data_IF_051208684109
#
_entry.id   IF_051208684109
#
_cell.length_a   1.000
_cell.length_b   1.000
_cell.length_c   1.000
_cell.angle_alpha   90.00
_cell.angle_beta   90.00
_cell.angle_gamma   90.00
#
_symmetry.space_group_name_H-M   'P 1'
#
loop_
_entity.id
_entity.type
_entity.pdbx_description
1 polymer ?
#
# COMPACT_ATOMS: atom_id res chain seq x y z
N UNK A 1 18.51 12.70 -1.73
CA UNK A 1 18.46 11.86 -0.67
C UNK A 1 20.10 11.89 -1.04
N UNK A 2 20.41 12.18 0.53
CA UNK A 2 21.68 11.48 1.24
C UNK A 2 22.14 10.44 1.89
N UNK A 3 23.09 9.75 0.92
CA UNK A 3 22.66 8.43 1.49
C UNK A 3 23.29 8.11 3.10
N UNK A 4 23.95 9.14 3.82
CA UNK A 4 24.38 8.49 5.05
C UNK A 4 23.38 9.28 6.06
N UNK A 5 22.39 9.80 6.04
CA UNK A 5 21.24 9.83 6.37
C UNK A 5 20.18 9.13 6.54
N UNK A 6 20.12 8.34 4.89
CA UNK A 6 18.86 6.93 4.86
C UNK A 6 19.21 6.03 5.68
N UNK A 7 20.96 5.84 5.65
CA UNK A 7 21.62 4.63 6.69
C UNK A 7 21.57 4.92 7.96
N UNK A 8 21.55 6.05 8.63
CA UNK A 8 21.53 6.37 9.95
C UNK A 8 20.36 6.22 10.26
N UNK A 9 18.92 6.48 9.76
CA UNK A 9 17.58 6.31 9.76
C UNK A 9 17.59 4.60 9.82
N UNK A 10 17.85 4.15 8.98
CA UNK A 10 17.73 2.11 8.69
C UNK A 10 18.62 2.16 9.65
N UNK A 11 19.63 1.83 10.50
CA UNK A 11 20.05 2.24 11.46
C UNK A 11 19.63 1.97 12.99
N UNK A 12 18.53 3.11 12.90
CA UNK A 12 17.83 3.50 14.10
C UNK A 12 16.72 2.62 14.32
N UNK A 13 16.59 2.71 13.13
CA UNK A 13 15.42 1.90 12.50
C UNK A 13 15.45 0.58 12.85
N UNK A 14 16.26 -0.48 12.48
CA UNK A 14 16.56 -1.90 12.56
C UNK A 14 16.82 -1.91 14.30
N UNK A 15 17.50 -0.58 14.79
CA UNK A 15 18.16 -0.94 16.40
C UNK A 15 16.73 -0.71 16.83
N UNK A 16 15.95 -0.40 16.81
CA UNK A 16 14.52 0.11 17.78
C UNK A 16 13.97 -1.51 17.49
N UNK A 17 13.73 -1.43 16.20
CA UNK A 17 12.89 -2.94 15.76
C UNK A 17 12.87 -4.27 16.75
N UNK A 18 14.33 -4.33 16.99
CA UNK A 18 15.44 -5.43 17.68
C UNK A 18 15.00 -5.58 19.27
N UNK A 19 14.81 -4.43 19.63
CA UNK A 19 14.44 -3.87 21.21
C UNK A 19 12.71 -3.83 21.53
N UNK A 20 12.36 -3.69 20.47
CA UNK A 20 11.23 -3.55 21.10
C UNK A 20 9.76 -5.02 20.77
N UNK A 21 9.06 -5.15 21.86
CA UNK A 21 8.23 -5.94 21.55
C UNK A 21 6.97 -5.56 20.79
N UNK A 22 6.79 -4.77 20.44
CA UNK A 22 5.89 -4.33 19.58
C UNK A 22 5.40 -4.85 18.79
N UNK A 23 3.98 -5.07 18.59
CA UNK A 23 3.45 -6.17 17.90
C UNK A 23 2.64 -5.27 16.38
N UNK A 24 2.69 -4.29 16.18
CA UNK A 24 1.70 -3.16 15.56
C UNK A 24 2.52 -3.57 14.01
N UNK A 25 3.20 -3.91 13.86
CA UNK A 25 4.05 -4.28 12.68
C UNK A 25 3.45 -5.25 11.48
N UNK A 26 2.66 -6.19 12.13
CA UNK A 26 2.28 -7.68 11.98
C UNK A 26 0.86 -7.01 10.75
N UNK A 27 0.42 -6.12 11.34
CA UNK A 27 -1.05 -5.33 10.56
C UNK A 27 -0.52 -5.36 9.07
N UNK A 28 0.35 -4.36 8.49
CA UNK A 28 0.42 -4.50 7.08
C UNK A 28 0.89 -5.45 6.81
N UNK A 29 1.86 -6.46 7.14
CA UNK A 29 1.86 -8.00 7.36
C UNK A 29 1.17 -9.01 6.66
N UNK A 30 0.12 -8.75 7.47
CA UNK A 30 -1.08 -10.12 7.44
C UNK A 30 -2.42 -9.06 6.39
N UNK A 31 -2.50 -7.76 6.53
CA UNK A 31 -3.20 -7.08 5.09
C UNK A 31 -2.71 -7.82 4.18
N UNK A 32 -1.69 -7.40 3.88
CA UNK A 32 -0.84 -7.74 2.45
C UNK A 32 -1.07 -9.27 1.93
N UNK A 33 -0.26 -9.96 3.13
CA UNK A 33 -0.43 -11.53 2.63
C UNK A 33 -1.99 -12.04 2.32
N UNK A 34 -3.17 -11.38 3.31
CA UNK A 34 -4.36 -12.00 3.40
C UNK A 34 -5.01 -11.24 1.59
N UNK A 35 -4.84 -10.50 1.17
CA UNK A 35 -4.96 -9.63 0.40
C UNK A 35 -4.29 -10.77 -1.18
N UNK A 36 -3.26 -11.07 -0.99
CA UNK A 36 -2.20 -11.66 -2.05
C UNK A 36 -2.87 -13.30 -1.60
N UNK A 37 -3.27 -13.56 -0.57
CA UNK A 37 -3.78 -15.09 -0.31
C UNK A 37 -4.92 -16.04 -1.07
N UNK A 38 -6.03 -14.66 -1.16
CA UNK A 38 -6.95 -14.56 -1.81
C UNK A 38 -7.08 -14.37 -2.94
N UNK A 39 -6.10 -13.28 -3.48
CA UNK A 39 -5.75 -12.87 -4.94
C UNK A 39 -6.62 -13.99 -6.01
N UNK A 40 -7.25 -13.83 -7.38
CA UNK A 40 -7.04 -15.03 -7.87
C UNK A 40 -7.09 -14.16 -9.56
N UNK A 41 -6.41 -14.33 -10.36
CA UNK A 41 -6.74 -14.01 -11.70
C UNK A 41 -7.83 -13.27 -12.07
N UNK A 42 -8.08 -12.19 -12.56
CA UNK A 42 -9.55 -11.62 -12.33
C UNK A 42 -10.07 -12.36 -13.28
N UNK A 43 -11.45 -12.93 -13.25
CA UNK A 43 -12.49 -13.36 -14.39
C UNK A 43 -13.91 -12.72 -13.69
N UNK A 44 -14.83 -12.33 -15.05
CA UNK A 44 -15.84 -11.72 -14.93
C UNK A 44 -17.02 -11.99 -13.99
N UNK A 45 -17.27 -13.32 -13.71
CA UNK A 45 -18.17 -13.53 -12.61
C UNK A 45 -17.34 -13.77 -11.52
N UNK A 46 -16.31 -13.79 -10.85
CA UNK A 46 -15.87 -14.02 -9.69
C UNK A 46 -15.24 -12.50 -8.90
N UNK A 47 -14.91 -11.93 -9.91
CA UNK A 47 -14.04 -10.50 -9.69
C UNK A 47 -14.66 -9.94 -8.09
N UNK A 48 -16.15 -9.60 -8.24
CA UNK A 48 -16.71 -9.31 -6.92
C UNK A 48 -16.43 -9.90 -5.48
N UNK A 49 -16.25 -11.37 -5.98
CA UNK A 49 -17.09 -12.18 -5.20
C UNK A 49 -14.88 -12.22 -4.45
N UNK A 50 -13.76 -12.21 -5.29
CA UNK A 50 -12.47 -12.06 -4.98
C UNK A 50 -12.31 -11.15 -4.43
N UNK A 51 -12.36 -9.96 -4.84
CA UNK A 51 -12.30 -8.52 -4.11
C UNK A 51 -12.77 -8.54 -2.95
N UNK A 52 -14.14 -8.97 -2.39
CA UNK A 52 -14.73 -8.85 -1.17
C UNK A 52 -13.84 -9.49 -0.35
N UNK A 53 -12.96 -10.59 -0.56
CA UNK A 53 -12.95 -11.87 0.16
C UNK A 53 -11.30 -11.56 0.04
N UNK A 54 -10.35 -10.78 -0.64
CA UNK A 54 -9.33 -10.14 -0.57
C UNK A 54 -9.04 -9.31 0.78
N UNK A 55 -10.33 -8.36 0.96
CA UNK A 55 -10.56 -7.44 2.19
C UNK A 55 -11.10 -7.90 3.61
N UNK A 56 -11.50 -8.96 3.36
CA UNK A 56 -12.36 -9.37 4.93
C UNK A 56 -11.44 -9.87 6.24
N UNK A 57 -10.26 -9.43 5.81
CA UNK A 57 -9.54 -9.28 7.25
C UNK A 57 -9.96 -8.07 8.71
N UNK A 58 -9.80 -9.12 9.60
CA UNK A 58 -10.58 -8.00 11.11
C UNK A 58 -9.74 -6.75 10.96
N UNK A 59 -8.02 -6.84 10.64
CA UNK A 59 -7.62 -5.60 10.72
C UNK A 59 -7.55 -5.16 9.59
N UNK A 60 -7.79 -5.00 8.21
CA UNK A 60 -8.53 -4.44 6.62
C UNK A 60 -9.61 -3.20 7.32
N UNK A 61 -10.49 -3.47 7.96
CA UNK A 61 -11.48 -2.73 8.76
C UNK A 61 -11.11 -1.24 8.88
N UNK A 62 -10.45 -1.42 10.29
CA UNK A 62 -9.85 0.55 10.29
C UNK A 62 -8.91 1.34 9.03
N UNK A 63 -8.30 0.15 8.21
CA UNK A 63 -7.85 1.26 7.24
C UNK A 63 -8.61 1.77 6.43
N UNK A 64 -10.15 1.07 6.14
CA UNK A 64 -10.96 1.54 4.87
C UNK A 64 -12.39 2.76 5.39
N UNK A 65 -12.31 2.36 6.53
CA UNK A 65 -13.26 3.32 6.82
C UNK A 65 -12.93 4.66 7.68
N UNK A 66 -13.35 5.58 7.19
CA UNK A 66 -13.32 6.85 7.87
C UNK A 66 -14.82 7.40 7.45
N UNK A 67 -15.31 8.75 7.91
CA UNK A 67 -16.31 9.15 7.91
C UNK A 67 -16.32 9.54 5.98
N UNK A 68 -17.35 9.29 5.38
CA UNK A 68 -17.31 9.83 3.72
C UNK A 68 -16.38 8.99 2.84
N UNK A 69 -15.97 8.43 3.81
CA UNK A 69 -14.46 7.37 2.79
C UNK A 69 -15.17 6.06 2.74
N UNK A 70 -15.26 5.22 1.71
CA UNK A 70 -16.02 3.82 1.67
C UNK A 70 -15.30 3.20 0.24
N UNK A 71 -13.82 3.55 0.17
CA UNK A 71 -13.42 2.69 -1.26
C UNK A 71 -13.80 1.41 -1.26
N UNK A 72 -13.61 0.21 -0.87
CA UNK A 72 -14.45 -0.70 -0.36
C UNK A 72 -15.65 -0.93 -0.94
N UNK A 73 -16.92 -0.20 -0.31
CA UNK A 73 -18.15 -0.35 -0.75
C UNK A 73 -18.24 0.35 -2.41
N UNK A 74 -17.44 1.04 -2.36
CA UNK A 74 -17.47 2.00 -3.94
C UNK A 74 -16.94 1.41 -5.17
N UNK A 75 -15.88 0.49 -4.93
CA UNK A 75 -15.01 -0.72 -5.51
C UNK A 75 -16.36 -1.85 -6.03
N UNK A 76 -16.85 -1.89 -5.13
CA UNK A 76 -18.15 -3.29 -5.07
C UNK A 76 -19.13 -2.61 -6.48
N UNK A 77 -19.65 -1.37 -5.99
CA UNK A 77 -20.59 -0.98 -6.49
C UNK A 77 -20.00 -0.63 -8.05
N UNK A 78 -18.84 0.40 -8.15
CA UNK A 78 -18.07 -0.30 -9.79
C UNK A 78 -18.13 -1.82 -10.77
N UNK A 79 -17.64 -2.36 -9.61
CA UNK A 79 -17.96 -3.83 -10.19
C UNK A 79 -19.10 -4.25 -11.13
N UNK A 80 -20.30 -4.15 -9.95
CA UNK A 80 -21.60 -4.29 -10.66
C UNK A 80 -21.90 -3.52 -11.79
N UNK A 81 -21.65 -2.13 -11.20
CA UNK A 81 -22.08 -1.33 -12.64
C UNK A 81 -21.41 -1.63 -14.41
N UNK A 82 -20.29 -2.20 -14.23
CA UNK A 82 -19.85 -3.11 -15.09
C UNK A 82 -18.58 -4.35 -15.23
N UNK A 83 -19.32 -5.18 -14.83
CA UNK A 83 -18.20 -5.92 -14.51
C UNK A 83 -17.23 -7.08 -15.54
N UNK A 84 -17.30 -6.34 -16.93
CA UNK A 84 -16.14 -6.65 -17.97
C UNK A 84 -15.76 -5.37 -17.94
N UNK A 85 -16.01 -4.59 -17.93
CA UNK A 85 -15.10 -3.29 -17.80
C UNK A 85 -13.90 -3.07 -16.54
N UNK A 86 -14.58 -3.92 -15.25
CA UNK A 86 -14.16 -3.54 -14.14
C UNK A 86 -12.77 -5.06 -14.20
N UNK A 87 -12.96 -5.65 -15.06
CA UNK A 87 -12.49 -7.28 -15.30
C UNK A 87 -11.20 -6.87 -16.13
N UNK A 88 -11.43 -6.03 -17.22
CA UNK A 88 -10.39 -5.25 -17.70
C UNK A 88 -9.19 -4.49 -17.01
N UNK A 89 -9.93 -3.58 -16.28
CA UNK A 89 -9.62 -2.84 -15.32
C UNK A 89 -8.26 -3.53 -14.40
N UNK A 90 -8.25 -4.40 -14.15
CA UNK A 90 -8.16 -4.97 -12.68
C UNK A 90 -7.27 -6.26 -12.96
N UNK A 91 -7.57 -6.75 -14.81
CA UNK A 91 -6.13 -7.61 -15.62
C UNK A 91 -4.88 -6.49 -16.17
N UNK A 92 -5.68 -5.08 -16.04
CA UNK A 92 -4.33 -4.34 -16.55
C UNK A 92 -3.76 -3.56 -15.39
N UNK A 93 -4.11 -3.82 -14.20
CA UNK A 93 -3.29 -3.07 -12.40
C UNK A 93 -2.35 -4.56 -12.38
N UNK A 94 -3.27 -5.57 -12.87
CA UNK A 94 -2.24 -7.09 -12.44
C UNK A 94 -0.80 -7.38 -13.76
N UNK A 95 -1.19 -6.79 -14.53
CA UNK A 95 -0.33 -6.38 -16.05
C UNK A 95 1.42 -6.22 -15.45
N UNK A 96 1.79 -7.10 -14.54
CA UNK A 96 3.66 -6.68 -14.65
C UNK A 96 4.58 -6.63 -15.52
N UNK A 97 4.31 -6.95 -17.03
CA UNK A 97 4.98 -6.39 -18.03
C UNK A 97 4.79 -5.19 -18.34
N UNK A 98 3.80 -4.19 -17.94
CA UNK A 98 3.17 -3.11 -18.32
C UNK A 98 3.95 -2.07 -16.94
N UNK A 99 4.73 -0.79 -17.46
CA UNK A 99 4.89 0.27 -16.68
C UNK A 99 3.61 0.39 -15.28
N UNK A 100 4.59 1.32 -13.98
CA UNK A 100 3.71 1.17 -12.78
C UNK A 100 2.63 2.31 -13.52
N UNK A 101 3.14 3.13 -14.01
CA UNK A 101 2.64 4.16 -14.30
C UNK A 101 0.97 4.44 -15.03
N UNK A 102 1.86 3.84 -16.49
CA UNK A 102 0.82 3.40 -17.11
C UNK A 102 -0.37 2.14 -16.66
N UNK A 103 0.01 1.57 -15.98
CA UNK A 103 -1.56 0.30 -14.89
C UNK A 103 -1.85 1.03 -14.37
N UNK A 104 -1.20 2.44 -12.84
CA UNK A 104 -1.97 3.18 -12.53
C UNK A 104 -3.12 4.32 -13.16
N UNK A 105 -2.39 4.54 -14.37
CA UNK A 105 -3.13 5.31 -14.72
C UNK A 105 -4.18 5.08 -15.60
N UNK A 106 -4.35 3.79 -16.52
CA UNK A 106 -5.19 2.56 -16.97
C UNK A 106 -6.51 2.64 -15.49
N UNK A 107 -6.30 2.04 -14.95
CA UNK A 107 -7.03 1.65 -13.73
C UNK A 107 -8.06 2.81 -13.28
N UNK A 108 -6.93 4.24 -12.98
CA UNK A 108 -7.89 5.12 -12.31
C UNK A 108 -8.92 5.89 -13.61
N UNK A 109 -8.34 5.50 -14.89
CA UNK A 109 -9.38 6.27 -15.87
C UNK A 109 -10.16 5.20 -15.78
N UNK A 110 -10.44 3.73 -15.72
CA UNK A 110 -11.43 2.51 -16.01
C UNK A 110 -12.43 2.75 -14.88
N UNK A 111 -11.90 3.58 -13.42
CA UNK A 111 -12.90 3.69 -12.42
C UNK A 111 -13.78 4.86 -12.34
N UNK A 112 -12.64 5.97 -13.07
CA UNK A 112 -13.47 7.29 -13.56
C UNK A 112 -15.13 7.08 -15.04
N UNK A 113 -14.38 6.13 -15.25
CA UNK A 113 -15.62 5.55 -16.39
C UNK A 113 -16.76 4.60 -15.77
N UNK A 114 -16.15 3.96 -14.73
CA UNK A 114 -16.94 2.78 -14.03
C UNK A 114 -18.32 3.69 -13.12
N UNK A 115 -17.85 5.06 -12.46
CA UNK A 115 -17.87 5.83 -11.62
C UNK A 115 -18.89 6.57 -12.35
N UNK A 116 -18.52 7.61 -13.51
CA UNK A 116 -20.09 7.81 -14.55
C UNK A 116 -21.02 6.61 -14.97
N UNK A 117 -20.72 5.97 -15.28
CA UNK A 117 -21.74 4.61 -15.58
C UNK A 117 -22.76 4.37 -14.11
N UNK A 118 -21.68 3.91 -13.28
CA UNK A 118 -22.70 4.00 -11.70
C UNK A 118 -23.52 4.84 -11.72
N UNK A 119 -23.44 6.38 -11.83
CA UNK A 119 -24.23 7.80 -11.95
C UNK A 119 -25.36 7.58 -12.75
N UNK A 120 -24.73 7.29 -13.89
CA UNK A 120 -25.73 7.20 -15.18
C UNK A 120 -27.25 6.34 -14.57
N UNK A 121 -26.89 5.18 -14.20
CA UNK A 121 -27.54 3.95 -13.84
C UNK A 121 -28.58 4.45 -12.46
N UNK A 122 -28.34 5.23 -11.89
CA UNK A 122 -28.30 6.14 -10.62
C UNK A 122 -28.43 7.50 -10.38
N UNK A 123 -29.41 7.50 -10.69
CA UNK A 123 -29.43 9.16 -10.95
C UNK A 123 -29.73 9.89 -9.66
N UNK A 124 -30.20 9.42 -8.08
CA UNK A 124 -29.85 9.64 -6.97
C UNK A 124 -28.62 9.66 -6.34
N UNK A 125 -27.77 8.47 -6.84
CA UNK A 125 -26.63 8.29 -6.06
C UNK A 125 -25.61 9.85 -5.70
N UNK A 126 -25.34 9.71 -4.69
CA UNK A 126 -24.74 10.66 -3.79
C UNK A 126 -22.66 10.95 -4.15
N UNK A 127 -22.57 9.98 -4.74
CA UNK A 127 -20.71 9.64 -4.70
C UNK A 127 -20.50 10.18 -6.02
N UNK A 128 -19.61 11.07 -5.10
CA UNK A 128 -18.55 12.13 -6.51
C UNK A 128 -17.67 11.51 -6.64
N UNK A 129 -16.79 10.85 -5.97
CA UNK A 129 -15.99 9.81 -6.18
C UNK A 129 -15.33 8.58 -5.83
N UNK A 130 -14.78 7.99 -6.86
CA UNK A 130 -14.48 6.13 -6.98
C UNK A 130 -13.57 5.94 -6.22
N UNK A 131 -13.00 6.93 -4.90
CA UNK A 131 -12.43 7.02 -3.76
C UNK A 131 -11.10 5.64 -3.43
N UNK A 132 -10.29 5.52 -5.20
CA UNK A 132 -9.25 5.03 -5.67
C UNK A 132 -7.67 5.48 -5.44
N UNK A 133 -8.10 5.86 -4.34
CA UNK A 133 -6.46 6.79 -4.35
C UNK A 133 -5.29 6.15 -3.44
N UNK A 134 -4.03 6.97 -3.76
CA UNK A 134 -2.83 6.27 -3.99
C UNK A 134 -2.36 5.18 -2.25
N UNK A 135 -3.65 5.74 -0.88
CA UNK A 135 -3.03 4.37 -0.32
C UNK A 135 -4.12 3.04 -0.63
N UNK A 136 -5.38 3.57 -1.13
CA UNK A 136 -5.78 2.21 -1.86
C UNK A 136 -5.74 1.61 -2.92
N UNK A 137 -4.89 1.88 -3.93
CA UNK A 137 -3.90 1.54 -5.13
C UNK A 137 -2.78 0.69 -5.00
N UNK A 138 -1.97 1.58 -3.60
CA UNK A 138 -1.08 0.63 -3.24
C UNK A 138 -1.13 -0.70 -2.48
N UNK A 139 -2.40 -0.74 -1.79
CA UNK A 139 -3.14 -2.15 -0.95
C UNK A 139 -2.91 -3.28 -2.10
N UNK A 140 -3.42 -2.56 -3.39
CA UNK A 140 -3.55 -3.30 -4.75
C UNK A 140 -2.49 -4.08 -4.89
N UNK A 141 -1.87 -2.92 -5.36
CA UNK A 141 -0.08 -3.70 -6.04
C UNK A 141 0.37 -4.12 -4.96
N UNK A 142 0.80 -4.02 -3.61
CA UNK A 142 1.24 -4.40 -2.88
C UNK A 142 0.61 -6.26 -2.31
N UNK A 143 -0.57 -6.36 -2.77
CA UNK A 143 -1.40 -7.65 -2.66
C UNK A 143 -1.60 -8.23 -3.72
N UNK A 144 -1.13 -7.80 -4.66
CA UNK A 144 -0.71 -8.10 -5.96
C UNK A 144 0.81 -9.00 -6.08
N UNK A 145 1.84 -8.14 -5.91
CA UNK A 145 2.98 -8.30 -5.89
C UNK A 145 3.65 -7.69 -4.62
N UNK A 146 3.92 -8.78 -3.44
CA UNK A 146 3.98 -8.32 -2.00
C UNK A 146 5.60 -8.47 -2.02
N UNK A 147 6.45 -8.71 -3.01
CA UNK A 147 7.81 -8.94 -3.39
C UNK A 147 8.36 -7.46 -3.88
N UNK A 148 7.19 -6.62 -4.60
CA UNK A 148 7.71 -5.41 -5.34
C UNK A 148 7.27 -4.05 -4.56
N UNK A 149 6.14 -4.30 -4.25
CA UNK A 149 5.35 -3.09 -3.80
C UNK A 149 4.91 -2.99 -2.61
N UNK A 150 5.07 -1.53 -1.88
CA UNK A 150 4.52 -1.79 -0.16
C UNK A 150 3.66 -0.80 -0.13
N UNK A 151 3.00 -0.89 1.12
CA UNK A 151 1.63 0.23 1.33
C UNK A 151 2.04 1.51 1.23
N UNK A 152 1.24 2.33 0.82
CA UNK A 152 1.52 4.01 1.03
C UNK A 152 1.20 4.38 2.44
N UNK A 153 1.98 5.38 2.84
CA UNK A 153 1.34 5.89 4.10
C UNK A 153 0.90 6.93 4.14
N UNK A 154 0.49 7.41 3.26
CA UNK A 154 0.48 9.23 2.73
C UNK A 154 1.09 9.85 2.70
N UNK A 155 0.72 11.07 2.27
CA UNK A 155 1.47 12.37 1.81
C UNK A 155 2.38 13.01 2.39
N UNK A 156 1.53 12.98 3.93
CA UNK A 156 2.49 13.44 5.06
C UNK A 156 3.72 12.93 5.60
N UNK A 157 3.60 11.50 5.80
CA UNK A 157 4.42 10.42 6.42
C UNK A 157 5.31 10.55 5.32
N UNK A 158 5.37 10.11 3.87
CA UNK A 158 6.07 10.17 2.63
C UNK A 158 7.26 11.29 2.58
N UNK A 159 6.35 12.54 2.79
CA UNK A 159 6.81 13.95 2.64
C UNK A 159 7.99 14.32 3.84
N UNK A 160 7.69 13.84 4.76
CA UNK A 160 8.40 14.15 6.07
C UNK A 160 10.18 12.91 6.29
N UNK A 161 9.01 11.67 5.41
CA UNK A 161 10.88 10.58 5.16
C UNK A 161 11.48 11.32 4.45
N UNK A 162 10.88 12.06 2.77
CA UNK A 162 11.73 13.08 2.13
C UNK A 162 12.80 13.77 2.82
N UNK A 163 11.87 14.43 3.88
CA UNK A 163 12.80 15.58 4.22
C UNK A 163 13.80 14.82 5.77
N UNK A 164 13.80 13.94 5.93
CA UNK A 164 14.84 13.08 6.97
C UNK A 164 15.95 13.02 6.07
N UNK A 165 16.02 12.00 4.92
CA UNK A 165 17.22 11.48 4.04
C UNK A 165 17.13 12.81 3.14
N UNK A 166 17.05 14.00 3.40
CA UNK A 166 17.75 15.17 2.67
C UNK A 166 17.49 15.09 1.06
N UNK A 167 16.08 14.51 0.60
CA UNK A 167 15.66 14.63 -0.78
C UNK A 167 15.39 16.39 -1.33
N UNK A 168 16.08 16.63 -2.19
CA UNK A 168 16.29 18.26 -2.91
C UNK A 168 14.69 18.46 -2.88
N UNK A 169 14.09 17.68 -3.92
CA UNK A 169 12.24 17.85 -4.35
C UNK A 169 11.80 16.51 -3.10
N UNK A 170 10.66 17.74 -2.92
CA UNK A 170 9.62 17.30 -1.84
C UNK A 170 8.94 16.94 -2.05
N UNK A 171 7.75 15.64 -2.03
CA UNK A 171 6.32 15.54 -2.86
C UNK A 171 5.45 16.36 -2.02
N UNK A 172 4.64 17.31 -2.85
CA UNK A 172 3.42 17.95 -2.08
C UNK A 172 1.95 17.62 -2.65
N UNK A 173 1.97 16.24 -3.52
CA UNK A 173 1.35 15.25 -4.08
C UNK A 173 1.33 14.19 -4.05
N UNK A 174 0.38 13.07 -4.00
CA UNK A 174 0.21 12.08 -3.62
C UNK A 174 1.06 11.99 -5.36
N UNK A 175 2.33 10.87 -5.23
CA UNK A 175 2.96 10.10 -6.06
C UNK A 175 3.04 8.52 -5.89
N UNK A 176 2.46 7.76 -5.88
CA UNK A 176 2.68 6.34 -5.38
C UNK A 176 3.75 5.96 -6.61
N UNK A 177 3.85 6.14 -8.22
CA UNK A 177 5.00 5.69 -8.86
C UNK A 177 6.50 6.38 -8.03
N UNK A 178 6.76 7.82 -7.31
CA UNK A 178 7.50 8.00 -6.99
C UNK A 178 7.65 7.51 -5.41
N UNK A 179 6.53 6.85 -5.03
CA UNK A 179 6.73 6.55 -3.47
C UNK A 179 7.26 5.26 -4.08
N UNK A 180 6.89 4.19 -4.42
CA UNK A 180 7.11 2.65 -4.69
C UNK A 180 8.70 2.80 -5.31
N UNK A 181 9.45 3.78 -6.05
CA UNK A 181 10.41 4.07 -6.40
C UNK A 181 11.42 4.55 -5.12
N UNK A 182 10.89 5.07 -3.83
CA UNK A 182 11.87 5.47 -3.43
C UNK A 182 11.92 4.73 -2.01
N UNK A 183 10.55 3.76 -2.10
CA UNK A 183 10.40 2.58 -1.34
C UNK A 183 11.84 1.39 -1.56
N UNK A 184 11.97 1.21 -2.68
CA UNK A 184 12.50 0.43 -3.88
C UNK A 184 13.98 0.54 -3.19
N UNK A 185 14.49 1.59 -3.24
CA UNK A 185 15.48 1.83 -2.98
C UNK A 185 15.83 2.07 -1.66
N UNK A 186 15.10 2.27 -0.54
CA UNK A 186 15.21 2.12 1.04
C UNK A 186 15.35 0.63 1.19
N UNK A 187 14.04 -0.10 0.45
CA UNK A 187 15.01 -1.58 0.86
C UNK A 187 16.05 -2.01 0.36
N UNK A 188 16.35 -1.78 -0.70
CA UNK A 188 17.67 -2.22 -1.03
C UNK A 188 18.94 -1.49 -0.28
N UNK A 189 18.49 -0.43 0.62
CA UNK A 189 19.42 -0.44 1.53
C UNK A 189 19.49 -0.97 3.28
N UNK A 190 18.14 -1.40 3.62
CA UNK A 190 17.69 -2.20 4.50
C UNK A 190 18.59 -3.69 4.42
N UNK A 191 18.11 -3.99 3.27
CA UNK A 191 18.95 -5.00 3.18
C UNK A 191 20.64 -4.74 3.06
N UNK A 192 21.36 -4.46 3.45
CA UNK A 192 22.86 -3.84 3.35
C UNK A 192 23.22 -3.93 4.86
N UNK A 193 22.12 -3.40 5.67
CA UNK A 193 22.28 -3.25 6.93
C UNK A 193 22.66 -4.69 7.82
N UNK A 194 24.20 -4.14 8.48
CA UNK A 194 24.54 -5.51 9.06
C UNK A 194 23.81 -6.05 10.04
N UNK A 195 22.01 -5.94 10.54
CA UNK A 195 21.71 -6.40 11.31
C UNK A 195 20.06 -6.81 10.62
N UNK A 196 20.36 -6.63 9.76
CA UNK A 196 18.98 -7.07 9.00
C UNK A 196 18.48 -8.60 8.71
N UNK A 197 19.83 -9.38 8.82
CA UNK A 197 19.38 -11.03 8.70
C UNK A 197 18.93 -11.39 10.25
N UNK A 198 19.17 -10.96 11.21
CA UNK A 198 19.07 -10.67 12.27
C UNK A 198 17.50 -10.39 13.04
N UNK A 199 17.21 -9.21 11.96
CA UNK A 199 15.73 -8.52 11.83
C UNK A 199 14.80 -9.51 11.56
N UNK A 200 15.18 -10.21 9.78
CA UNK A 200 14.48 -11.22 9.52
C UNK A 200 14.27 -12.45 10.42
N UNK A 201 15.11 -13.13 11.10
CA UNK A 201 15.81 -14.05 11.54
C UNK A 201 14.30 -14.01 13.08
N UNK A 202 14.19 -12.92 13.63
CA UNK A 202 13.41 -12.47 14.70
C UNK A 202 12.24 -12.69 14.37
N UNK A 203 11.73 -11.90 13.17
CA UNK A 203 10.40 -11.85 12.95
C UNK A 203 10.08 -13.29 11.97
N UNK A 204 10.66 -13.64 11.34
CA UNK A 204 10.09 -15.40 11.32
C UNK A 204 9.94 -16.58 12.37
N UNK A 205 10.78 -16.26 13.33
CA UNK A 205 10.63 -17.42 14.25
C UNK A 205 9.30 -16.93 15.28
N UNK A 206 8.82 -15.80 14.86
CA UNK A 206 7.75 -15.22 15.76
C UNK A 206 6.38 -15.83 16.17
N UNK A 207 5.83 -15.96 17.00
CA UNK A 207 4.71 -16.53 17.87
C UNK A 207 3.44 -16.22 16.93
N UNK A 208 3.43 -15.18 16.32
CA UNK A 208 2.43 -14.55 16.01
C UNK A 208 1.86 -14.88 14.88
N UNK A 209 1.89 -16.33 14.13
CA UNK A 209 1.64 -16.75 12.71
C UNK A 209 1.44 -15.57 11.60
N UNK A 210 1.98 -14.60 11.89
CA UNK A 210 1.84 -13.90 10.23
C UNK A 210 2.88 -13.87 9.85
N UNK A 211 2.63 -14.04 8.45
CA UNK A 211 4.15 -14.17 7.34
C UNK A 211 4.56 -12.85 7.45
N UNK A 212 5.95 -13.00 7.30
CA UNK A 212 6.72 -11.77 7.24
C UNK A 212 6.55 -11.62 5.59
N UNK A 213 6.99 -10.37 4.94
CA UNK A 213 6.70 -9.84 4.21
C UNK A 213 8.03 -8.66 3.77
N UNK A 214 9.26 -9.16 3.47
CA UNK A 214 10.29 -8.24 3.80
C UNK A 214 10.37 -6.57 2.58
N UNK A 215 9.81 -6.47 2.28
CA UNK A 215 9.39 -5.25 1.36
C UNK A 215 8.77 -4.54 1.93
N UNK A 216 7.97 -4.72 2.81
CA UNK A 216 6.87 -4.10 3.72
C UNK A 216 7.77 -3.90 4.61
N UNK A 217 9.22 -3.82 5.50
CA UNK A 217 9.58 -2.79 5.78
C UNK A 217 10.13 -1.06 5.35
N UNK A 218 10.04 -1.84 4.29
CA UNK A 218 10.19 -0.07 3.41
C UNK A 218 8.78 0.86 3.73
N UNK A 219 7.29 0.44 4.11
CA UNK A 219 6.26 0.85 4.29
C UNK A 219 6.94 1.26 6.04
N UNK A 220 7.31 0.26 6.89
CA UNK A 220 7.61 0.98 8.70
C UNK A 220 8.42 1.71 8.32
N UNK A 221 9.70 1.52 7.65
CA UNK A 221 10.49 2.52 7.87
C UNK A 221 10.31 4.19 7.46
N UNK A 222 9.18 3.92 6.62
CA UNK A 222 9.00 5.34 5.91
C UNK A 222 7.97 5.57 7.70
N UNK A 223 7.24 4.95 8.18
CA UNK A 223 6.11 5.03 9.06
C UNK A 223 7.22 5.80 10.37
N UNK A 224 7.97 4.97 10.30
CA UNK A 224 9.05 5.25 11.81
C UNK A 224 9.35 6.24 11.12
N UNK A 225 9.80 6.83 10.62
CA UNK A 225 10.52 8.80 10.06
C UNK A 225 9.56 9.25 10.07
N UNK A 226 7.94 9.42 10.13
CA UNK A 226 6.94 10.09 10.43
C UNK A 226 6.97 10.20 11.91
N UNK A 227 6.70 9.20 12.76
CA UNK A 227 6.67 9.04 13.94
C UNK A 227 8.09 9.52 15.11
N UNK A 228 8.85 9.60 14.18
CA UNK A 228 10.37 10.34 15.20
C UNK A 228 10.11 11.96 14.78
N UNK A 229 9.74 12.42 14.01
CA UNK A 229 9.64 13.77 13.62
C UNK A 229 8.72 14.58 15.16
N UNK A 230 7.88 13.40 14.78
CA UNK A 230 6.51 13.99 15.93
C UNK A 230 6.85 14.25 17.69
N UNK A 231 7.91 13.36 17.47
CA UNK A 231 8.42 13.10 19.17
C UNK A 231 9.51 13.82 19.00
N UNK A 232 9.90 14.84 18.06
CA UNK A 232 11.28 15.85 18.39
C UNK A 232 10.38 17.61 18.13
N UNK A 233 9.68 17.40 17.63
CA UNK A 233 8.64 18.69 17.24
C UNK A 233 7.57 18.80 18.78
N UNK A 234 8.20 17.91 19.66
CA UNK A 234 7.28 18.61 20.56
C UNK A 234 8.30 18.74 21.58
#
# INVERSE_FOLDING_TARGET
MKLHLLEALIHDFVSVQLKTNEVEWYYPHSMVEHFHTFWKPPELNSLRATYEQCLKSDYTQRWWKRDNYRPKEIMIKLIESDPELATIAWKDLANDAASLDGRIYRFNYYCDELLQLHRHRNALSVETYHHQDASVVSLYLAGLFPAKYSLYPGLDVFSIFCKIVGSPDIPIIDDLVRYEKVAAIAFTFLQRNVNFEKLTEYREADRHHVKFLPFQLSYELMVFAGEKNKMTSR
#
